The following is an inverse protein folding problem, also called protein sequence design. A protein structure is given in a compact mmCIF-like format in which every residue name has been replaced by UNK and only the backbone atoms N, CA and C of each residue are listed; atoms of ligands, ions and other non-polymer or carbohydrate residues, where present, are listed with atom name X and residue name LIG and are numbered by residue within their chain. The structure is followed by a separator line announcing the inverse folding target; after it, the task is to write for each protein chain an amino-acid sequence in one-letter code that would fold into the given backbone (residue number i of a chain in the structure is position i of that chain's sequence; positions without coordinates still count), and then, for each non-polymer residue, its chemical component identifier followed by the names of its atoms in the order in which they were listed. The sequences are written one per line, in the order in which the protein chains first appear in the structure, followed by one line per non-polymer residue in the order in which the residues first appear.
data_IF_481167562419
#
_entry.id   IF_481167562419
#
_cell.length_a   1.000
_cell.length_b   1.000
_cell.length_c   1.000
_cell.angle_alpha   90.00
_cell.angle_beta   90.00
_cell.angle_gamma   90.00
#
_symmetry.space_group_name_H-M   'P 1'
#
loop_
_entity.id
_entity.type
_entity.pdbx_description
1 polymer ?
#
# COMPACT_ATOMS: atom_id res chain seq x y z
N UNK A 1 -6.62 35.84 -14.73
CA UNK A 1 -6.65 35.39 -14.32
C UNK A 1 -6.44 34.77 -13.22
N UNK A 2 -6.87 35.29 -11.79
CA UNK A 2 -6.16 34.81 -10.76
C UNK A 2 -6.03 33.14 -10.08
N UNK A 3 -4.91 32.75 -9.56
CA UNK A 3 -4.99 31.64 -9.05
C UNK A 3 -5.66 30.89 -7.94
N UNK A 4 -6.26 32.40 -7.24
CA UNK A 4 -6.41 32.37 -5.52
C UNK A 4 -7.52 32.34 -5.36
N UNK A 5 -8.67 32.91 -6.44
CA UNK A 5 -10.01 32.99 -6.34
C UNK A 5 -11.24 32.14 -6.43
N UNK A 6 -11.00 30.71 -5.93
CA UNK A 6 -11.54 29.71 -5.75
C UNK A 6 -12.65 29.70 -4.18
N UNK A 7 -14.11 29.47 -4.35
CA UNK A 7 -14.87 29.85 -3.06
C UNK A 7 -14.43 28.58 -2.15
N UNK A 8 -15.27 27.99 -1.15
CA UNK A 8 -15.41 27.00 -0.52
C UNK A 8 -16.46 26.29 -0.79
N UNK A 9 -17.37 26.74 -1.73
CA UNK A 9 -18.71 25.93 -1.99
C UNK A 9 -18.19 26.00 -3.30
N UNK A 10 -16.83 25.66 -4.46
CA UNK A 10 -16.48 25.78 -5.47
C UNK A 10 -15.65 24.27 -4.96
N UNK A 11 -14.88 24.26 -4.00
CA UNK A 11 -13.88 23.06 -3.34
C UNK A 11 -14.94 22.04 -2.97
N UNK A 12 -16.05 22.61 -2.28
CA UNK A 12 -16.98 21.29 -1.45
C UNK A 12 -17.91 21.05 -3.31
N UNK A 13 -17.85 21.28 -4.15
CA UNK A 13 -18.54 20.84 -5.63
C UNK A 13 -17.52 20.16 -6.13
N UNK A 14 -16.12 20.57 -6.14
CA UNK A 14 -15.70 20.11 -7.19
C UNK A 14 -14.69 18.32 -5.91
N UNK A 15 -14.93 17.91 -4.57
CA UNK A 15 -15.31 17.31 -3.65
C UNK A 15 -16.39 15.90 -3.68
N UNK A 16 -17.21 16.57 -4.49
CA UNK A 16 -18.79 15.85 -4.49
C UNK A 16 -18.36 14.71 -5.78
N UNK A 17 -17.56 15.56 -6.58
CA UNK A 17 -17.18 14.27 -7.58
C UNK A 17 -15.89 13.01 -7.52
N UNK A 18 -15.36 13.47 -6.32
CA UNK A 18 -14.21 12.54 -6.01
C UNK A 18 -14.76 11.70 -4.69
N UNK A 19 -15.77 11.99 -4.26
CA UNK A 19 -16.31 11.24 -2.76
C UNK A 19 -17.88 11.13 -2.69
N UNK A 20 -18.16 9.99 -4.06
CA UNK A 20 -19.57 9.75 -3.75
C UNK A 20 -19.77 8.70 -2.90
N UNK A 21 -19.09 8.78 -1.60
CA UNK A 21 -18.90 7.44 0.01
C UNK A 21 -20.12 7.36 -0.40
N UNK A 22 -21.19 6.98 -0.96
CA UNK A 22 -23.03 6.84 -0.61
C UNK A 22 -22.46 5.56 0.50
N UNK A 23 -22.71 5.90 1.81
CA UNK A 23 -22.10 5.05 2.89
C UNK A 23 -23.92 4.42 3.19
N UNK A 24 -24.05 3.48 2.05
CA UNK A 24 -25.33 2.55 2.65
C UNK A 24 -24.91 1.31 3.19
N UNK A 25 -25.88 0.90 3.87
CA UNK A 25 -25.96 0.28 5.22
C UNK A 25 -27.07 -0.85 4.93
N UNK A 26 -26.97 -2.38 4.70
CA UNK A 26 -27.93 -3.23 4.64
C UNK A 26 -27.34 -4.51 5.68
N UNK A 27 -28.66 -5.48 5.85
CA UNK A 27 -28.06 -6.28 6.93
C UNK A 27 -26.93 -7.73 6.36
N UNK A 28 -25.69 -7.00 6.77
CA UNK A 28 -24.89 -8.48 6.25
C UNK A 28 -23.72 -8.60 5.35
N UNK A 29 -23.62 -7.19 4.88
CA UNK A 29 -21.85 -7.35 4.32
C UNK A 29 -21.63 -6.35 3.52
N UNK A 30 -20.42 -5.70 3.30
CA UNK A 30 -19.97 -4.98 2.60
C UNK A 30 -19.37 -5.79 1.46
N UNK A 31 -20.19 -5.37 0.24
CA UNK A 31 -19.93 -5.43 -1.32
C UNK A 31 -19.80 -4.34 -2.32
N UNK A 32 -18.47 -4.51 -2.73
CA UNK A 32 -18.06 -3.29 -3.81
C UNK A 32 -18.14 -3.81 -5.19
N UNK A 33 -19.09 -3.47 -5.50
CA UNK A 33 -19.72 -3.73 -7.06
C UNK A 33 -19.29 -2.44 -7.78
N UNK A 34 -17.99 -3.16 -9.39
CA UNK A 34 -18.11 -2.08 -10.40
C UNK A 34 -17.29 -1.27 -10.02
N UNK A 35 -15.73 -1.88 -10.05
CA UNK A 35 -14.35 -1.71 -11.03
C UNK A 35 -13.52 -2.84 -10.39
N UNK A 36 -13.15 -2.90 -11.44
CA UNK A 36 -12.04 -3.89 -11.43
C UNK A 36 -10.47 -3.45 -10.39
N UNK A 37 -10.48 -3.78 -8.87
CA UNK A 37 -9.67 -3.33 -8.27
C UNK A 37 -8.62 -3.39 -8.36
N UNK A 38 -8.14 -2.30 -8.90
CA UNK A 38 -6.37 -2.01 -9.38
C UNK A 38 -5.91 -2.42 -7.88
N UNK A 39 -4.68 -3.54 -8.45
CA UNK A 39 -4.21 -4.40 -7.44
C UNK A 39 -3.07 -3.40 -6.72
N UNK A 40 -3.69 -2.58 -5.83
CA UNK A 40 -2.95 -1.60 -5.38
C UNK A 40 -1.78 -2.71 -4.43
N UNK A 41 -1.50 -3.53 -3.93
CA UNK A 41 -1.07 -4.70 -2.95
C UNK A 41 0.18 -4.92 -3.84
N UNK A 42 0.03 -5.58 -5.11
CA UNK A 42 0.87 -6.31 -5.88
C UNK A 42 1.81 -5.42 -6.97
N UNK A 43 0.54 -4.48 -7.63
CA UNK A 43 1.15 -3.38 -8.67
C UNK A 43 0.22 -2.33 -8.34
N UNK A 44 1.06 -1.78 -7.47
CA UNK A 44 0.54 -0.25 -7.34
C UNK A 44 0.45 0.52 -9.23
N UNK A 45 -0.09 1.44 -9.23
CA UNK A 45 -0.03 1.63 -10.86
C UNK A 45 1.10 2.93 -10.56
N UNK A 46 1.91 3.25 -9.57
CA UNK A 46 3.00 4.70 -9.82
C UNK A 46 4.47 4.16 -9.66
N UNK A 47 4.21 2.81 -9.82
CA UNK A 47 5.98 2.57 -9.59
C UNK A 47 6.50 1.45 -10.81
N UNK A 48 5.32 1.11 -11.86
CA UNK A 48 5.02 -0.11 -12.77
C UNK A 48 6.02 0.29 -14.23
N UNK A 49 6.95 1.16 -14.29
CA UNK A 49 7.65 1.89 -15.88
C UNK A 49 8.82 0.84 -16.07
N UNK A 50 9.01 0.24 -15.35
CA UNK A 50 9.91 -0.68 -15.80
C UNK A 50 10.07 -2.34 -15.41
N UNK A 51 11.09 -2.61 -16.47
CA UNK A 51 11.08 -4.53 -16.28
C UNK A 51 11.96 -4.99 -14.58
N UNK A 52 12.43 -4.26 -13.99
CA UNK A 52 13.21 -4.61 -12.77
C UNK A 52 11.95 -4.11 -11.75
N UNK A 53 11.48 -4.97 -10.65
CA UNK A 53 10.86 -4.29 -9.43
C UNK A 53 12.08 -3.55 -8.34
N UNK A 54 11.29 -2.54 -7.86
CA UNK A 54 12.09 -1.53 -6.93
C UNK A 54 12.92 -2.32 -5.93
N UNK A 55 12.01 -3.17 -5.17
CA UNK A 55 12.07 -4.00 -4.16
C UNK A 55 13.77 -5.29 -4.43
N UNK A 56 13.71 -6.15 -5.90
CA UNK A 56 14.96 -6.34 -6.16
C UNK A 56 16.14 -5.57 -6.52
N UNK A 57 16.22 -4.13 -7.11
CA UNK A 57 17.21 -3.18 -7.03
C UNK A 57 17.77 -3.35 -5.81
N UNK A 58 16.65 -2.73 -4.66
CA UNK A 58 16.66 -2.78 -3.19
C UNK A 58 17.71 -4.01 -2.73
N UNK A 59 17.26 -5.20 -2.74
CA UNK A 59 17.88 -6.13 -2.55
C UNK A 59 19.54 -6.56 -2.77
N UNK A 60 19.72 -5.97 -3.80
CA UNK A 60 20.90 -6.31 -4.85
C UNK A 60 21.88 -4.89 -3.86
N UNK A 61 21.27 -3.96 -3.36
CA UNK A 61 22.45 -2.93 -2.96
C UNK A 61 22.28 -3.25 -1.59
N UNK A 62 21.63 -3.95 -0.68
CA UNK A 62 21.84 -3.99 0.40
C UNK A 62 22.55 -5.16 0.60
N UNK A 63 22.92 -5.39 2.29
CA UNK A 63 23.50 -6.50 2.92
C UNK A 63 22.04 -7.50 3.40
N UNK A 64 22.38 -8.74 3.36
CA UNK A 64 21.05 -9.55 3.81
C UNK A 64 20.42 -9.09 4.99
N UNK A 65 21.73 -8.84 6.03
CA UNK A 65 20.82 -8.27 7.81
C UNK A 65 20.04 -7.08 7.36
N UNK A 66 20.53 -6.04 6.35
CA UNK A 66 20.29 -4.80 6.22
C UNK A 66 18.99 -5.00 5.64
N UNK A 67 18.55 -5.84 4.05
CA UNK A 67 17.58 -6.12 3.36
C UNK A 67 16.52 -6.92 4.72
N UNK A 68 16.78 -7.82 5.51
CA UNK A 68 15.71 -8.20 6.56
C UNK A 68 15.25 -7.12 7.80
N UNK A 69 16.01 -6.22 7.97
CA UNK A 69 15.95 -4.91 8.85
C UNK A 69 15.39 -3.57 7.89
N UNK A 70 15.26 -3.83 6.30
CA UNK A 70 14.30 -2.64 5.55
C UNK A 70 12.53 -3.93 5.60
N UNK A 71 12.49 -4.90 5.36
CA UNK A 71 11.37 -5.90 5.53
C UNK A 71 10.91 -5.76 6.75
N UNK A 72 11.56 -5.39 7.74
CA UNK A 72 10.69 -5.51 8.95
C UNK A 72 10.01 -4.07 9.34
N UNK A 73 10.91 -2.94 8.80
CA UNK A 73 10.34 -1.53 9.41
C UNK A 73 9.38 -1.32 8.09
N UNK A 74 9.25 -2.12 6.79
CA UNK A 74 8.21 -2.20 5.79
C UNK A 74 6.63 -2.74 6.51
N UNK A 75 7.09 -3.88 7.44
CA UNK A 75 5.63 -4.56 7.65
C UNK A 75 5.45 -3.59 9.02
N UNK A 76 6.29 -3.02 10.02
CA UNK A 76 6.00 -2.21 11.10
C UNK A 76 5.42 -1.34 10.53
N UNK A 77 5.30 -0.36 9.90
CA UNK A 77 4.76 0.74 8.86
C UNK A 77 3.27 0.51 8.65
N UNK A 78 3.59 -0.30 7.52
CA UNK A 78 1.75 -0.91 7.11
C UNK A 78 1.06 -1.29 8.55
N UNK A 79 1.02 -2.00 9.39
CA UNK A 79 0.56 -2.30 10.85
C UNK A 79 0.36 -0.95 11.52
N UNK A 80 1.25 -0.43 11.64
CA UNK A 80 1.20 1.33 12.30
C UNK A 80 0.33 2.34 11.48
N UNK A 81 0.25 1.81 10.25
CA UNK A 81 -1.03 3.20 9.36
C UNK A 81 -2.46 2.94 9.21
N UNK A 82 -2.54 1.26 9.55
CA UNK A 82 -3.85 0.67 9.42
C UNK A 82 -4.86 1.19 9.71
N UNK A 83 -4.82 2.36 10.74
CA UNK A 83 -5.94 3.00 11.44
C UNK A 83 -5.95 4.78 10.81
N UNK A 84 -4.96 5.06 10.38
CA UNK A 84 -4.97 6.19 10.12
C UNK A 84 -5.21 6.99 8.32
N UNK A 85 -4.86 5.77 7.70
CA UNK A 85 -6.00 5.75 6.64
C UNK A 85 -7.02 5.87 5.97
N UNK A 86 -7.78 5.05 6.60
CA UNK A 86 -9.18 4.46 6.70
C UNK A 86 -9.31 3.78 5.51
N UNK A 87 -8.10 2.86 5.52
CA UNK A 87 -8.17 1.20 4.25
C UNK A 87 -6.85 0.38 5.23
N UNK A 88 -7.54 0.07 6.37
CA UNK A 88 -6.62 -0.86 7.63
C UNK A 88 -6.43 -2.43 6.87
N UNK A 89 -7.49 -3.00 5.77
CA UNK A 89 -7.33 -4.24 5.16
C UNK A 89 -6.50 -3.91 3.84
N UNK A 90 -6.08 -3.33 3.22
CA UNK A 90 -5.23 -3.26 2.04
C UNK A 90 -3.58 -2.77 2.61
N UNK A 91 -3.85 -2.54 3.74
CA UNK A 91 -2.48 -1.93 4.53
C UNK A 91 -1.82 -3.33 5.25
N UNK A 92 -2.77 -3.90 5.94
CA UNK A 92 -2.35 -5.69 6.22
C UNK A 92 -2.39 -6.72 5.35
N UNK A 93 -3.06 -6.56 3.98
CA UNK A 93 -2.85 -6.86 3.02
C UNK A 93 -1.13 -6.40 2.57
N UNK A 94 -1.06 -5.52 2.81
CA UNK A 94 0.65 -5.29 2.10
C UNK A 94 1.92 -5.25 3.29
N UNK A 95 1.42 -5.01 4.32
CA UNK A 95 2.49 -5.97 5.99
C UNK A 95 2.30 -7.71 5.57
N UNK A 96 1.29 -8.01 5.57
CA UNK A 96 1.44 -9.38 4.96
C UNK A 96 2.01 -10.41 4.20
N UNK A 97 2.30 -9.32 2.85
CA UNK A 97 3.47 -9.47 1.78
C UNK A 97 4.89 -9.17 1.96
N UNK A 98 5.31 -8.28 2.62
CA UNK A 98 6.27 -7.56 3.39
C UNK A 98 6.83 -9.15 4.42
N UNK A 99 5.90 -9.21 5.17
CA UNK A 99 6.12 -10.46 6.21
C UNK A 99 6.51 -11.73 5.56
N UNK A 100 5.92 -11.89 4.28
CA UNK A 100 5.85 -13.39 3.71
C UNK A 100 7.72 -13.34 2.85
N UNK A 101 8.11 -12.11 2.27
CA UNK A 101 9.46 -12.32 2.18
C UNK A 101 10.53 -12.28 3.14
N UNK A 102 10.19 -11.59 4.25
CA UNK A 102 10.84 -11.48 5.49
C UNK A 102 10.92 -12.74 5.47
N UNK A 103 10.19 -13.72 6.09
CA UNK A 103 9.84 -14.83 6.30
C UNK A 103 11.12 -16.21 5.18
N UNK A 104 11.07 -15.47 4.16
CA UNK A 104 12.29 -16.23 2.83
C UNK A 104 13.29 -15.44 3.19
N UNK A 105 13.57 -14.60 3.74
CA UNK A 105 14.64 -13.75 3.53
C UNK A 105 15.83 -14.34 5.08
N UNK A 106 14.83 -14.68 5.67
CA UNK A 106 15.77 -15.23 7.19
C UNK A 106 15.61 -16.51 6.80
N UNK A 107 14.51 -17.47 6.09
CA UNK A 107 15.22 -18.53 5.73
C UNK A 107 17.02 -19.09 4.81
N UNK A 108 16.29 -17.93 4.31
CA UNK A 108 17.90 -17.64 3.17
C UNK A 108 19.18 -17.65 3.96
N UNK A 109 19.00 -16.75 4.99
CA UNK A 109 20.22 -16.41 5.77
C UNK A 109 20.28 -17.37 6.86
N UNK A 110 19.36 -18.02 7.56
CA UNK A 110 19.60 -19.70 8.57
C UNK A 110 19.92 -20.81 7.85
N UNK A 111 20.24 -20.62 6.17
CA UNK A 111 20.91 -21.69 5.62
C UNK A 111 21.87 -21.92 4.92
N UNK A 112 22.56 -20.27 4.68
CA UNK A 112 23.80 -19.91 4.64
C UNK A 112 25.12 -19.65 5.39
N UNK A 113 24.23 -20.13 7.01
CA UNK A 113 25.17 -19.94 8.43
C UNK A 113 25.95 -21.29 8.16
N UNK A 114 25.19 -22.56 7.80
CA UNK A 114 25.60 -24.06 7.60
C UNK A 114 26.86 -24.65 7.14
#
# INVERSE_FOLDING_TARGET
MKLNDATPEEWDKANKKICSYDRGYTNGGLYYEGRLAEDNVNKPPHYNNGDIECIDAIKAMLTEEEYIGYLRGNTLKYRWRMWYKGKPIEDLSKAAWYDKKLLKAVEEYTQGEK
#
